data_IF_452516955031
#
_entry.id   IF_452516955031
#
_cell.length_a   1.000
_cell.length_b   1.000
_cell.length_c   1.000
_cell.angle_alpha   90.00
_cell.angle_beta   90.00
_cell.angle_gamma   90.00
#
_symmetry.space_group_name_H-M   'P 1'
#
loop_
_entity.id
_entity.type
_entity.pdbx_description
1 polymer ?
#
# COMPACT_ATOMS: atom_id res chain seq x y z
N UNK A 1 12.29 5.10 11.57
CA UNK A 1 10.59 4.77 11.62
C UNK A 1 10.50 3.91 12.96
N UNK A 2 9.69 3.67 13.30
CA UNK A 2 9.51 2.88 14.55
C UNK A 2 7.73 1.92 13.67
N UNK A 3 7.87 1.24 13.00
CA UNK A 3 7.29 0.54 11.86
C UNK A 3 6.35 -0.22 13.19
N UNK A 4 4.56 -0.21 13.04
CA UNK A 4 3.70 -0.81 14.18
C UNK A 4 2.98 -1.58 13.40
N UNK A 5 2.95 -1.33 12.29
CA UNK A 5 1.84 -2.37 11.47
C UNK A 5 2.63 -2.67 9.80
N UNK A 6 2.38 -3.97 9.55
CA UNK A 6 2.42 -4.65 8.44
C UNK A 6 1.57 -4.57 7.52
N UNK A 7 1.73 -3.83 6.14
CA UNK A 7 0.00 -3.29 5.11
C UNK A 7 0.92 -4.36 4.29
N UNK A 8 -0.19 -5.14 3.54
CA UNK A 8 -0.13 -5.61 2.40
C UNK A 8 -0.62 -5.37 1.50
N UNK A 9 -0.55 -5.26 0.19
CA UNK A 9 -1.63 -4.97 -1.35
C UNK A 9 -2.16 -6.38 -1.75
N UNK A 10 -3.33 -5.71 -1.25
CA UNK A 10 -4.16 -7.53 -1.74
C UNK A 10 -5.20 -6.89 -2.99
N UNK A 11 -5.01 -5.87 -4.01
CA UNK A 11 -5.75 -5.15 -5.06
C UNK A 11 -4.71 -4.50 -5.57
N UNK A 12 -4.37 -4.91 -6.97
CA UNK A 12 -3.00 -3.79 -7.50
C UNK A 12 -1.75 -4.60 -8.05
N UNK A 13 -0.89 -3.94 -8.60
CA UNK A 13 0.49 -5.31 -8.89
C UNK A 13 1.47 -4.64 -7.79
N UNK A 14 1.69 -3.27 -8.40
CA UNK A 14 2.71 -2.39 -7.23
C UNK A 14 2.33 -0.99 -7.29
N UNK A 15 2.59 -0.96 -5.70
CA UNK A 15 2.11 0.37 -5.66
C UNK A 15 3.75 1.39 -4.62
N UNK A 16 4.15 2.50 -5.05
CA UNK A 16 4.75 2.91 -4.72
C UNK A 16 4.80 4.62 -4.31
N UNK A 17 4.96 3.94 -2.79
CA UNK A 17 4.95 5.51 -1.92
C UNK A 17 6.13 6.47 -1.96
N UNK A 18 6.11 7.96 -1.88
CA UNK A 18 6.97 8.41 -1.71
C UNK A 18 7.15 9.17 0.11
N UNK A 19 8.04 8.42 0.35
CA UNK A 19 8.20 9.02 2.03
C UNK A 19 8.04 10.88 2.20
N UNK A 20 7.33 11.15 3.33
CA UNK A 20 7.37 12.45 3.71
C UNK A 20 8.53 13.20 3.75
N UNK A 21 9.11 12.06 5.08
CA UNK A 21 10.48 12.82 6.07
C UNK A 21 11.55 12.09 5.65
N UNK A 22 11.81 11.17 4.35
CA UNK A 22 12.86 10.10 4.06
C UNK A 22 13.87 11.09 3.33
N UNK A 23 15.01 10.89 3.59
CA UNK A 23 16.21 11.34 2.22
C UNK A 23 15.48 11.80 0.92
N UNK A 24 15.76 12.51 -0.11
CA UNK A 24 15.49 12.61 -1.31
C UNK A 24 15.85 10.97 -1.85
N UNK A 25 14.29 10.73 -2.22
CA UNK A 25 14.56 9.36 -3.00
C UNK A 25 14.17 8.18 -2.14
N UNK A 26 13.99 8.29 -1.09
CA UNK A 26 12.97 7.15 -0.13
C UNK A 26 11.89 6.74 -0.30
N UNK A 27 11.40 6.01 -1.15
CA UNK A 27 10.32 5.09 -1.31
C UNK A 27 10.15 3.90 -0.79
N UNK A 28 9.03 3.71 -0.67
CA UNK A 28 8.33 2.21 0.05
C UNK A 28 7.17 1.89 -1.48
N UNK A 29 7.67 0.68 -1.79
CA UNK A 29 7.32 -0.30 -2.69
C UNK A 29 6.80 -1.11 -2.40
N UNK A 30 5.38 -1.21 -2.39
CA UNK A 30 4.52 -2.60 -2.00
C UNK A 30 4.18 -3.01 -3.27
N UNK A 31 4.64 -4.45 -3.05
CA UNK A 31 3.72 -5.77 -3.88
C UNK A 31 3.03 -6.50 -3.70
N UNK A 32 2.45 -7.03 -4.35
CA UNK A 32 1.23 -7.81 -4.26
C UNK A 32 1.44 -9.35 -3.27
N UNK A 33 0.71 -8.99 -2.04
CA UNK A 33 0.74 -10.10 -1.55
C UNK A 33 2.02 -9.80 -0.35
N UNK A 34 2.80 -8.93 0.02
CA UNK A 34 4.06 -8.81 -0.06
C UNK A 34 3.99 -8.13 1.48
N UNK A 35 4.02 -8.30 2.71
CA UNK A 35 3.11 -7.59 4.23
C UNK A 35 5.05 -6.65 4.00
N UNK A 36 4.98 -4.95 3.98
CA UNK A 36 5.63 -4.19 4.64
C UNK A 36 5.16 -3.97 5.77
N UNK A 37 6.80 -3.55 6.72
CA UNK A 37 6.47 -2.88 7.76
C UNK A 37 6.34 -1.72 7.41
N UNK A 38 5.53 -0.31 8.25
CA UNK A 38 4.94 0.90 8.11
C UNK A 38 4.35 1.61 9.32
N UNK A 39 4.83 2.61 9.37
CA UNK A 39 4.38 3.28 10.45
C UNK A 39 2.86 3.75 10.48
N UNK A 40 2.34 4.32 11.40
CA UNK A 40 0.72 4.93 11.61
C UNK A 40 0.42 5.40 10.96
N UNK A 41 1.60 6.55 10.54
CA UNK A 41 1.26 7.51 9.70
C UNK A 41 1.05 7.05 8.23
N UNK A 42 1.88 6.17 7.67
CA UNK A 42 1.93 5.16 6.60
C UNK A 42 0.43 4.46 6.05
N UNK A 43 0.13 4.10 7.04
CA UNK A 43 -1.25 3.13 7.38
C UNK A 43 -2.32 4.41 6.41
N UNK A 44 -2.52 5.38 7.40
CA UNK A 44 -3.49 6.66 7.38
C UNK A 44 -3.40 6.96 6.34
N UNK A 45 -2.24 7.21 5.83
CA UNK A 45 -2.38 7.65 4.30
C UNK A 45 -2.43 6.94 3.30
N UNK A 46 -2.19 5.34 3.34
CA UNK A 46 -2.33 4.06 2.64
C UNK A 46 -4.10 3.93 2.65
N UNK A 47 -4.66 4.09 3.48
CA UNK A 47 -6.08 4.16 3.80
C UNK A 47 -6.83 5.27 3.32
N UNK A 48 -6.26 6.26 3.28
CA UNK A 48 -6.94 7.43 2.44
C UNK A 48 -6.63 7.71 1.17
N UNK A 49 -5.75 7.49 0.03
CA UNK A 49 -5.14 7.74 -0.64
C UNK A 49 -4.24 6.72 -1.53
N UNK A 50 -4.59 5.60 -1.18
CA UNK A 50 -3.86 4.40 -2.09
C UNK A 50 -4.95 3.55 -3.23
N UNK A 51 -4.78 4.74 -4.19
CA UNK A 51 -5.74 4.19 -5.68
C UNK A 51 -5.24 3.66 -6.51
N UNK A 52 -4.62 2.94 -7.22
CA UNK A 52 -4.16 2.90 -8.67
C UNK A 52 -5.34 2.31 -9.88
N UNK A 53 -5.07 2.97 -11.20
CA UNK A 53 -5.57 2.34 -11.81
C UNK A 53 -5.66 0.95 -12.45
N UNK A 54 -6.84 0.35 -12.68
CA UNK A 54 -7.37 -1.06 -13.54
C UNK A 54 -8.08 -0.92 -14.55
N UNK A 55 -7.30 -1.64 -15.98
CA UNK A 55 -8.10 -1.07 -17.34
C UNK A 55 -8.36 -2.46 -17.41
N UNK A 56 -10.10 -2.65 -17.65
CA UNK A 56 -10.92 -3.76 -17.84
C UNK A 56 -11.04 -3.54 -19.01
N UNK A 57 -10.80 -4.29 -20.34
CA UNK A 57 -10.77 -4.62 -21.57
C UNK A 57 -11.79 -5.36 -21.98
N UNK A 58 -12.96 -5.15 -22.45
CA UNK A 58 -14.38 -5.98 -22.66
C UNK A 58 -14.19 -6.35 -24.55
N UNK A 59 -14.66 -7.48 -25.27
CA UNK A 59 -14.77 -8.23 -25.85
C UNK A 59 -15.13 -7.54 -27.05
N UNK A 60 -15.88 -6.16 -26.90
CA UNK A 60 -16.32 -5.18 -27.36
C UNK A 60 -15.50 -3.99 -28.23
N UNK A 61 -14.19 -4.31 -27.76
CA UNK A 61 -13.27 -3.36 -27.90
C UNK A 61 -13.02 -2.12 -26.49
N UNK A 62 -13.60 -2.21 -25.65
CA UNK A 62 -14.01 -1.07 -24.85
C UNK A 62 -13.25 -1.04 -23.73
N UNK A 63 -12.50 -0.27 -23.19
CA UNK A 63 -11.43 -0.16 -21.96
C UNK A 63 -12.29 0.24 -20.97
N UNK A 64 -12.50 -0.35 -20.14
CA UNK A 64 -12.78 0.21 -18.59
C UNK A 64 -11.90 0.77 -17.52
N UNK A 65 -11.21 1.74 -17.31
CA UNK A 65 -10.67 2.35 -16.42
C UNK A 65 -11.05 2.26 -14.85
N UNK A 66 -10.95 1.01 -13.72
CA UNK A 66 -11.25 1.15 -12.60
C UNK A 66 -10.28 1.24 -11.45
N UNK A 67 -10.68 2.11 -10.32
CA UNK A 67 -9.27 2.18 -9.64
C UNK A 67 -9.21 1.90 -8.04
N UNK A 68 -8.45 0.75 -7.79
CA UNK A 68 -8.78 0.08 -6.49
C UNK A 68 -7.44 -0.55 -6.06
N UNK A 69 -6.51 0.19 -5.63
CA UNK A 69 -5.58 -0.18 -4.91
C UNK A 69 -6.52 -0.55 -3.36
N UNK A 70 -6.08 -2.22 -2.61
CA UNK A 70 -6.43 -2.63 -1.49
C UNK A 70 -5.35 -3.12 -0.73
N UNK A 71 -5.53 -2.34 0.88
CA UNK A 71 -4.27 -2.83 1.48
C UNK A 71 -5.02 -3.33 2.80
N UNK A 72 -4.64 -4.73 3.25
CA UNK A 72 -4.81 -4.70 4.66
C UNK A 72 -3.63 -4.87 5.40
N UNK A 73 -3.44 -4.43 6.48
CA UNK A 73 -3.50 -4.16 7.72
C UNK A 73 -3.30 -5.10 8.90
N UNK A 74 -2.25 -5.34 9.29
CA UNK A 74 -2.10 -5.91 10.35
C UNK A 74 -0.77 -5.44 11.44
N UNK A 75 -1.68 -5.46 12.87
CA UNK A 75 -0.69 -4.96 14.14
C UNK A 75 0.45 -5.25 14.20
N UNK A 76 1.85 -5.51 14.11
CA UNK A 76 2.94 -5.82 14.35
C UNK A 76 3.12 -5.22 15.81
N UNK A 77 2.58 -6.95 16.60
CA UNK A 77 2.50 -7.05 18.01
C UNK A 77 3.92 -6.22 18.51
N UNK A 78 4.20 -5.18 18.66
CA UNK A 78 5.59 -4.93 20.02
C UNK A 78 5.21 -5.32 21.29
N UNK A 79 5.55 -6.68 21.26
CA UNK A 79 5.16 -7.30 22.41
C UNK A 79 5.86 -7.02 23.90
N UNK A 80 4.16 -6.08 24.30
CA UNK A 80 4.56 -5.05 25.67
C UNK A 80 4.68 -6.03 26.84
N UNK A 81 5.82 -7.50 26.67
CA UNK A 81 5.50 -8.14 28.03
C UNK A 81 6.54 -9.27 28.30
N UNK A 82 7.77 -8.50 27.86
CA UNK A 82 8.91 -8.58 29.70
C UNK A 82 9.65 -7.35 30.10
#
# INVERSE_FOLDING_TARGET
MNSKYSAMLVSGRKYSLRTPNGPRDDFIVFKHGVAVPVSAEIKRYLEKYAVDPVQTKFSTGEVEETYECKFTFEELDGDPAV
#
